data_IF_732756503189
#
_entry.id   IF_732756503189
#
_cell.length_a   1.000
_cell.length_b   1.000
_cell.length_c   1.000
_cell.angle_alpha   90.00
_cell.angle_beta   90.00
_cell.angle_gamma   90.00
#
_symmetry.space_group_name_H-M   'P 1'
#
loop_
_entity.id
_entity.type
_entity.pdbx_description
1 polymer ?
#
# COMPACT_ATOMS: atom_id res chain seq x y z
N UNK A 1 -7.72 6.29 -14.55
CA UNK A 1 -6.80 5.60 -14.75
C UNK A 1 -6.39 4.67 -14.66
N UNK A 2 -5.30 3.64 -15.19
CA UNK A 2 -5.05 2.67 -14.03
C UNK A 2 -3.96 2.50 -12.62
N UNK A 3 -4.94 1.95 -11.79
CA UNK A 3 -4.27 2.44 -10.20
C UNK A 3 -2.86 2.17 -10.13
N UNK A 4 -2.07 1.31 -10.89
CA UNK A 4 -0.69 0.92 -11.11
C UNK A 4 0.25 2.62 -11.42
N UNK A 5 -0.66 3.51 -12.18
CA UNK A 5 -0.03 4.73 -12.28
C UNK A 5 0.47 5.72 -11.30
N UNK A 6 -0.24 5.18 -10.53
CA UNK A 6 0.17 5.94 -8.71
C UNK A 6 1.43 5.06 -8.26
N UNK A 7 1.96 4.05 -9.19
CA UNK A 7 3.09 3.38 -8.30
C UNK A 7 4.22 4.52 -8.87
N UNK A 8 3.99 4.70 -10.19
CA UNK A 8 5.25 5.31 -10.61
C UNK A 8 6.29 6.24 -10.04
N UNK A 9 5.54 7.07 -9.00
CA UNK A 9 5.52 8.37 -8.39
C UNK A 9 6.53 7.84 -7.01
N UNK A 10 6.08 7.00 -6.69
CA UNK A 10 6.92 5.89 -5.75
C UNK A 10 8.10 5.45 -6.15
N UNK A 11 8.00 4.95 -7.23
CA UNK A 11 8.84 4.11 -8.03
C UNK A 11 10.11 5.00 -8.63
N UNK A 12 10.07 6.18 -8.98
CA UNK A 12 10.53 7.23 -9.78
C UNK A 12 11.71 7.65 -8.67
N UNK A 13 10.90 7.72 -7.77
CA UNK A 13 11.63 8.40 -6.19
C UNK A 13 12.89 7.46 -5.68
N UNK A 14 12.29 5.99 -5.37
CA UNK A 14 13.16 4.91 -4.75
C UNK A 14 14.15 4.33 -6.17
N UNK A 15 14.08 4.72 -7.52
CA UNK A 15 14.89 4.83 -8.95
C UNK A 15 16.15 5.63 -8.29
N UNK A 16 15.59 7.11 -8.25
CA UNK A 16 16.68 7.82 -7.82
C UNK A 16 17.45 8.02 -6.57
N UNK A 17 17.17 7.49 -5.54
CA UNK A 17 17.11 7.15 -3.44
C UNK A 17 17.93 5.59 -4.36
N UNK A 18 17.81 4.90 -5.15
CA UNK A 18 18.85 3.34 -4.96
C UNK A 18 20.25 3.98 -5.38
N UNK A 19 20.74 4.96 -5.69
CA UNK A 19 21.99 5.44 -6.24
C UNK A 19 22.54 6.23 -5.06
N UNK A 20 21.57 6.58 -3.97
CA UNK A 20 22.46 7.58 -3.53
C UNK A 20 22.32 7.16 -1.32
N UNK A 21 21.55 6.70 -1.76
CA UNK A 21 21.07 6.20 0.13
C UNK A 21 22.46 4.72 0.69
N UNK A 22 23.00 4.39 -0.31
CA UNK A 22 23.93 3.23 -0.08
C UNK A 22 25.29 3.87 0.31
N UNK A 23 25.67 4.96 -0.35
CA UNK A 23 26.73 5.63 -0.04
C UNK A 23 27.05 6.74 0.74
N UNK A 24 25.59 6.99 1.55
CA UNK A 24 25.27 7.93 2.43
C UNK A 24 26.29 7.21 3.88
N UNK A 25 27.34 8.02 3.93
CA UNK A 25 28.25 7.29 5.59
C UNK A 25 27.59 7.62 6.75
N UNK A 26 26.75 8.66 6.90
CA UNK A 26 25.80 8.66 7.85
C UNK A 26 24.64 8.12 8.02
N UNK A 27 24.21 7.16 9.33
CA UNK A 27 23.52 6.15 9.99
C UNK A 27 22.54 7.09 9.96
N UNK A 28 22.49 8.41 10.42
CA UNK A 28 21.22 9.03 11.13
C UNK A 28 20.46 9.68 10.28
N UNK A 29 21.14 9.68 8.91
CA UNK A 29 20.46 10.44 7.38
C UNK A 29 20.26 9.53 6.75
N UNK A 30 20.55 8.23 6.82
CA UNK A 30 19.80 7.15 5.52
C UNK A 30 19.11 6.68 6.50
N UNK A 31 18.70 7.03 7.74
CA UNK A 31 17.72 6.44 8.77
C UNK A 31 16.20 7.50 8.57
N UNK A 32 16.59 8.81 7.62
CA UNK A 32 15.62 9.52 7.43
C UNK A 32 15.35 9.53 6.17
N UNK A 33 16.53 8.89 4.92
CA UNK A 33 15.90 8.55 3.73
C UNK A 33 14.80 6.70 4.08
N UNK A 34 15.02 5.84 4.70
CA UNK A 34 14.55 5.16 5.03
C UNK A 34 12.61 5.54 5.35
N UNK A 35 12.56 6.87 5.96
CA UNK A 35 11.77 6.62 6.07
C UNK A 35 10.95 7.57 5.46
N UNK A 36 11.28 8.99 4.61
CA UNK A 36 10.97 9.56 3.38
C UNK A 36 10.27 8.58 2.74
N UNK A 37 11.03 7.22 2.38
CA UNK A 37 10.79 6.23 1.32
C UNK A 37 9.60 5.39 1.94
N UNK A 38 9.53 5.41 2.57
CA UNK A 38 8.25 4.65 3.54
C UNK A 38 7.21 5.54 3.60
N UNK A 39 7.42 6.92 3.79
CA UNK A 39 5.80 7.60 3.48
C UNK A 39 5.52 7.77 1.45
N UNK A 40 6.49 8.08 0.74
CA UNK A 40 5.85 8.12 -0.59
C UNK A 40 5.38 6.72 -0.76
N UNK A 41 5.94 5.47 -0.50
CA UNK A 41 5.41 4.19 -1.02
C UNK A 41 3.59 4.22 -0.45
N UNK A 42 3.63 4.19 1.32
CA UNK A 42 2.49 4.28 1.91
C UNK A 42 1.40 5.34 0.96
N UNK A 43 2.00 6.43 0.48
CA UNK A 43 1.08 7.81 0.14
C UNK A 43 1.01 6.68 -1.21
N UNK A 44 1.66 5.99 -2.05
CA UNK A 44 0.84 5.86 -3.45
C UNK A 44 -0.16 4.38 -3.44
N UNK A 45 -0.04 3.91 -2.50
CA UNK A 45 -1.08 2.83 -2.30
C UNK A 45 -2.32 3.64 -1.79
N UNK A 46 -2.24 4.28 -1.11
CA UNK A 46 -3.67 4.81 -0.91
C UNK A 46 -4.03 5.72 -1.86
N UNK A 47 -3.18 6.58 -2.80
CA UNK A 47 -3.63 7.13 -4.06
C UNK A 47 -4.82 5.77 -4.70
N UNK A 48 -3.75 4.29 -4.99
CA UNK A 48 -4.22 3.54 -5.81
C UNK A 48 -5.65 3.16 -5.06
N UNK A 49 -5.70 3.18 -3.66
CA UNK A 49 -7.22 2.28 -3.14
C UNK A 49 -8.26 3.33 -3.48
N UNK A 50 -7.90 4.01 -3.32
CA UNK A 50 -9.09 5.18 -3.28
C UNK A 50 -9.40 5.40 -4.84
N UNK A 51 -8.57 5.31 -6.11
CA UNK A 51 -9.02 5.06 -7.74
C UNK A 51 -9.70 4.23 -7.98
N UNK A 52 -9.16 2.64 -6.96
CA UNK A 52 -10.12 1.19 -7.32
C UNK A 52 -11.60 1.30 -6.45
N UNK A 53 -11.81 1.97 -5.81
CA UNK A 53 -13.03 2.10 -4.92
C UNK A 53 -13.69 2.77 -5.85
N UNK A 54 -13.56 4.30 -5.99
CA UNK A 54 -14.00 4.92 -6.66
C UNK A 54 -14.47 4.80 -8.28
N UNK A 55 -13.59 3.69 -8.70
CA UNK A 55 -13.72 3.32 -10.37
C UNK A 55 -14.84 2.27 -10.15
N UNK A 56 -14.59 1.83 -9.22
CA UNK A 56 -15.80 0.33 -8.98
C UNK A 56 -17.20 0.90 -8.23
N UNK A 57 -17.37 1.98 -7.56
CA UNK A 57 -18.18 2.59 -7.14
C UNK A 57 -19.43 3.06 -9.08
N UNK A 58 -18.17 3.67 -9.51
CA UNK A 58 -19.08 4.76 -10.77
C UNK A 58 -19.33 3.88 -11.59
N UNK A 59 -18.44 2.83 -11.40
CA UNK A 59 -19.04 1.62 -13.12
C UNK A 59 -20.15 1.01 -12.33
N UNK A 60 -20.53 0.77 -10.74
CA UNK A 60 -21.63 0.64 -10.57
C UNK A 60 -22.57 1.31 -10.90
N UNK A 61 -23.04 2.64 -10.34
CA UNK A 61 -23.92 3.68 -10.58
C UNK A 61 -22.84 4.92 -10.15
N UNK A 62 -23.95 6.38 -11.23
CA UNK A 62 -23.14 7.63 -10.94
C UNK A 62 -23.03 8.16 -9.67
N UNK A 63 -24.00 7.88 -9.23
CA UNK A 63 -24.56 8.64 -7.61
C UNK A 63 -23.66 8.04 -6.59
N UNK A 64 -23.60 6.47 -6.20
CA UNK A 64 -22.55 6.04 -5.69
C UNK A 64 -21.07 6.36 -5.87
N UNK A 65 -21.00 6.73 -7.01
CA UNK A 65 -19.56 6.93 -7.50
C UNK A 65 -18.69 8.47 -6.93
N UNK A 66 -19.98 9.18 -6.79
CA UNK A 66 -19.82 10.53 -6.22
C UNK A 66 -19.94 10.56 -5.11
N UNK A 67 -20.81 9.24 -4.00
CA UNK A 67 -20.17 9.27 -2.87
C UNK A 67 -19.16 8.81 -2.09
N UNK A 68 -18.85 8.15 -2.83
CA UNK A 68 -17.45 7.26 -2.72
C UNK A 68 -16.19 7.96 -2.77
N UNK A 69 -16.79 8.99 -3.54
CA UNK A 69 -15.46 9.58 -4.02
C UNK A 69 -15.22 10.76 -2.67
N UNK A 70 -16.54 11.54 -2.41
CA UNK A 70 -16.41 12.24 -1.06
C UNK A 70 -15.67 11.72 -0.01
N UNK A 71 -16.42 10.48 0.28
CA UNK A 71 -15.79 9.71 1.75
C UNK A 71 -14.68 9.31 1.54
N UNK A 72 -13.92 8.59 0.36
CA UNK A 72 -12.50 8.55 0.40
C UNK A 72 -11.36 9.85 0.37
N UNK A 73 -11.71 11.22 0.06
CA UNK A 73 -11.22 12.05 -0.50
C UNK A 73 -10.67 12.84 1.50
N UNK A 74 -11.92 11.80 2.29
CA UNK A 74 -11.30 12.52 3.87
C UNK A 74 -10.52 11.27 4.35
N UNK A 75 -10.42 10.01 4.06
CA UNK A 75 -9.71 9.51 4.33
C UNK A 75 -7.89 9.52 4.04
N UNK A 76 -6.69 9.39 5.35
CA UNK A 76 -5.50 10.03 5.52
C UNK A 76 -5.23 8.63 6.60
N UNK A 77 -4.05 8.17 5.52
CA UNK A 77 -3.39 6.98 6.29
C UNK A 77 -3.97 5.55 6.65
N UNK A 78 -5.55 5.39 6.83
CA UNK A 78 -5.87 4.29 6.83
C UNK A 78 -6.10 3.38 5.79
N UNK A 79 -4.50 2.67 5.69
CA UNK A 79 -4.97 1.57 4.79
C UNK A 79 -4.20 0.42 4.91
N UNK A 80 -4.36 -0.01 6.60
CA UNK A 80 -4.30 -1.63 6.94
C UNK A 80 -5.36 -2.58 6.44
N UNK A 81 -4.28 -3.32 6.27
CA UNK A 81 -5.47 -4.76 5.72
C UNK A 81 -7.23 -5.02 6.08
N UNK A 82 -6.93 -4.86 7.63
CA UNK A 82 -8.42 -4.75 8.43
C UNK A 82 -9.10 -3.99 8.41
N UNK A 83 -8.84 -2.53 8.07
CA UNK A 83 -9.00 -1.39 7.60
C UNK A 83 -9.98 -1.58 6.17
N UNK A 84 -9.63 -1.90 5.77
CA UNK A 84 -9.50 -2.15 3.87
C UNK A 84 -11.13 -3.14 4.21
N UNK A 85 -10.65 -4.43 4.75
CA UNK A 85 -11.78 -5.35 5.01
C UNK A 85 -13.12 -5.26 5.35
N UNK A 86 -12.51 -4.26 6.82
CA UNK A 86 -14.19 -4.25 7.73
C UNK A 86 -14.62 -2.92 6.99
N UNK A 87 -13.76 -2.12 7.07
CA UNK A 87 -14.68 -0.22 7.06
C UNK A 87 -15.28 -0.07 5.51
N UNK A 88 -14.17 -0.63 4.63
CA UNK A 88 -13.87 -0.16 2.93
C UNK A 88 -14.68 -1.37 2.31
N UNK A 89 -14.26 -2.35 2.29
CA UNK A 89 -14.95 -3.61 0.77
C UNK A 89 -16.51 -4.13 1.81
N UNK A 90 -16.46 -4.15 2.65
CA UNK A 90 -18.01 -4.16 3.18
C UNK A 90 -18.87 -3.57 3.02
N UNK A 91 -19.18 -2.25 2.82
CA UNK A 91 -19.82 -1.52 2.61
C UNK A 91 -20.05 -1.65 0.87
N UNK A 92 -19.36 -2.43 0.39
CA UNK A 92 -20.01 -2.76 -1.30
C UNK A 92 -20.63 -4.06 -0.79
N UNK A 93 -20.74 -4.72 0.49
CA UNK A 93 -21.12 -5.97 0.44
C UNK A 93 -20.40 -7.70 0.73
N UNK A 94 -20.91 -8.05 1.60
CA UNK A 94 -19.69 -9.82 2.12
C UNK A 94 -19.14 -10.20 1.31
N UNK A 95 -19.90 -10.55 0.03
CA UNK A 95 -19.42 -11.48 -1.00
C UNK A 95 -18.06 -10.89 -1.72
N UNK A 96 -17.69 -9.30 -1.71
CA UNK A 96 -16.94 -8.73 -1.80
C UNK A 96 -15.48 -8.90 -1.09
N UNK A 97 -15.78 -8.90 0.34
CA UNK A 97 -15.29 -9.07 1.24
C UNK A 97 -14.58 -10.59 1.38
N UNK A 98 -15.40 -11.29 1.73
CA UNK A 98 -15.17 -12.84 1.34
C UNK A 98 -13.84 -13.10 -0.13
N UNK A 99 -14.11 -13.00 -0.85
CA UNK A 99 -13.14 -12.80 -2.57
C UNK A 99 -12.05 -11.74 -2.46
N UNK A 100 -12.34 -10.96 -1.50
CA UNK A 100 -10.52 -9.96 -1.30
C UNK A 100 -9.72 -11.17 -0.48
N UNK A 101 -10.39 -12.08 0.77
CA UNK A 101 -9.73 -12.58 1.97
C UNK A 101 -9.27 -13.85 1.08
N UNK A 102 -10.16 -14.52 0.15
CA UNK A 102 -9.69 -15.53 -0.36
C UNK A 102 -8.68 -15.35 -1.93
N UNK A 103 -9.14 -14.24 -2.39
CA UNK A 103 -7.35 -13.78 -3.11
C UNK A 103 -6.09 -13.22 -2.53
N UNK A 104 -6.26 -12.38 -1.53
CA UNK A 104 -4.91 -12.51 -0.78
C UNK A 104 -5.02 -13.70 -0.16
N UNK A 105 -5.23 -14.68 0.57
CA UNK A 105 -4.61 -15.94 0.57
C UNK A 105 -4.10 -16.76 -0.20
N UNK A 106 -4.68 -16.87 -1.51
CA UNK A 106 -4.29 -17.64 -2.79
C UNK A 106 -2.74 -16.86 -3.03
N UNK A 107 -2.87 -15.26 -2.84
CA UNK A 107 -1.42 -14.60 -3.78
C UNK A 107 -0.40 -14.78 -2.48
N UNK A 108 -0.87 -14.93 -0.88
CA UNK A 108 -0.03 -14.88 0.13
C UNK A 108 0.68 -16.17 -0.21
N UNK A 109 0.15 -17.06 -0.29
CA UNK A 109 0.75 -18.70 -0.55
C UNK A 109 1.44 -18.93 -1.51
N UNK A 110 0.78 -18.08 -2.97
CA UNK A 110 2.01 -18.41 -4.10
C UNK A 110 3.07 -17.10 -3.40
N UNK A 111 3.01 -16.66 -3.06
CA UNK A 111 4.47 -15.37 -2.99
C UNK A 111 5.16 -16.33 -2.33
N UNK A 112 4.69 -16.58 -0.99
CA UNK A 112 5.37 -17.22 0.02
C UNK A 112 6.29 -18.50 -0.20
N UNK A 113 5.95 -19.41 -1.09
CA UNK A 113 6.57 -20.49 -2.04
C UNK A 113 7.04 -20.21 -2.62
N UNK A 114 7.21 -18.92 -3.39
CA UNK A 114 8.37 -18.57 -4.77
C UNK A 114 9.35 -17.40 -3.99
N UNK A 115 8.91 -16.61 -3.52
CA UNK A 115 9.82 -15.90 -2.95
C UNK A 115 10.54 -15.90 -1.20
N UNK A 116 9.67 -16.83 -0.07
CA UNK A 116 10.05 -17.09 0.89
C UNK A 116 9.55 -16.13 1.66
N UNK A 117 9.03 -15.14 0.92
CA UNK A 117 8.23 -13.57 2.19
C UNK A 117 6.96 -13.90 2.21
N UNK A 118 6.03 -12.46 2.83
CA UNK A 118 4.69 -12.68 3.03
C UNK A 118 4.31 -11.66 2.60
N UNK A 119 3.50 -11.36 2.19
CA UNK A 119 3.29 -10.30 0.95
C UNK A 119 2.25 -9.30 1.85
N UNK A 120 1.84 -9.87 3.25
CA UNK A 120 0.24 -9.16 4.18
C UNK A 120 1.67 -8.60 5.41
N UNK A 121 2.73 -9.49 5.62
CA UNK A 121 3.22 -8.85 6.58
C UNK A 121 4.28 -7.77 6.00
N UNK A 122 4.95 -8.12 4.68
CA UNK A 122 5.79 -6.95 3.83
C UNK A 122 4.49 -5.64 3.94
N UNK A 123 3.32 -5.67 3.70
CA UNK A 123 2.44 -4.39 3.41
C UNK A 123 2.38 -3.71 4.58
N UNK A 124 2.29 -4.74 5.58
CA UNK A 124 1.89 -4.34 7.28
C UNK A 124 3.08 -3.44 7.99
N UNK A 125 3.96 -4.15 7.81
CA UNK A 125 5.80 -3.76 8.10
C UNK A 125 5.61 -2.15 7.49
N UNK A 126 5.44 -2.02 5.85
CA UNK A 126 5.18 -0.59 5.67
C UNK A 126 4.79 0.13 6.09
N UNK A 127 3.63 0.03 6.77
CA UNK A 127 2.51 1.31 7.15
C UNK A 127 2.60 0.95 8.38
N UNK A 128 3.12 0.65 9.35
CA UNK A 128 4.11 0.42 10.66
C UNK A 128 5.21 1.32 10.43
N UNK A 129 5.89 1.37 9.71
CA UNK A 129 7.49 2.36 9.45
C UNK A 129 6.83 3.66 8.94
N UNK A 130 6.03 3.76 8.14
CA UNK A 130 5.59 5.06 7.84
C UNK A 130 5.34 5.97 9.16
N UNK A 131 4.11 5.32 9.63
CA UNK A 131 3.71 5.72 10.94
C UNK A 131 4.65 6.06 12.07
N UNK A 132 5.29 5.34 12.20
CA UNK A 132 6.37 5.49 13.28
C UNK A 132 6.78 6.65 12.89
N UNK A 133 7.34 6.40 11.74
CA UNK A 133 8.24 7.47 10.99
C UNK A 133 7.66 9.25 11.01
N UNK A 134 6.58 9.31 10.81
CA UNK A 134 5.73 10.44 10.46
C UNK A 134 4.95 10.90 11.76
N UNK A 135 4.71 10.18 12.51
CA UNK A 135 4.04 10.89 13.79
C UNK A 135 5.07 11.10 15.02
N UNK A 136 5.87 9.71 14.67
CA UNK A 136 7.08 9.93 16.15
C UNK A 136 8.62 10.51 15.74
N UNK A 137 8.60 10.54 14.84
CA UNK A 137 9.81 11.10 14.12
C UNK A 137 11.03 9.73 14.49
N UNK A 138 10.58 8.57 14.61
CA UNK A 138 11.59 7.22 15.07
C UNK A 138 11.10 6.04 13.82
N UNK A 139 11.94 5.62 13.52
CA UNK A 139 12.22 4.57 13.03
C UNK A 139 13.12 3.28 14.07
N UNK A 140 12.10 1.87 13.55
CA UNK A 140 12.92 1.05 14.40
C UNK A 140 14.53 1.27 13.88
N UNK A 141 15.53 0.96 14.03
CA UNK A 141 17.22 1.01 14.47
C UNK A 141 17.56 -0.03 13.17
N UNK A 142 16.84 -0.81 13.00
CA UNK A 142 17.11 -2.37 12.79
C UNK A 142 16.68 -2.44 11.44
N UNK A 143 15.69 -1.56 10.97
CA UNK A 143 14.42 -1.21 9.45
C UNK A 143 15.75 -0.90 8.54
N UNK A 144 16.29 -1.52 7.51
CA UNK A 144 17.27 -1.06 6.43
C UNK A 144 16.68 -1.00 5.12
N UNK A 145 17.02 0.27 4.13
CA UNK A 145 16.48 0.88 3.26
C UNK A 145 16.19 -0.30 2.02
N UNK A 146 17.16 -1.10 1.90
CA UNK A 146 16.71 -2.31 1.12
C UNK A 146 15.07 -3.35 1.37
N UNK A 147 14.98 -3.58 2.79
CA UNK A 147 14.10 -4.24 3.46
C UNK A 147 12.46 -3.29 3.17
N UNK A 148 12.96 -1.59 3.11
CA UNK A 148 11.70 -0.74 2.84
C UNK A 148 11.05 -1.01 1.43
N UNK A 149 12.03 -0.96 0.61
CA UNK A 149 12.17 -1.06 -1.05
C UNK A 149 11.44 -2.08 -1.31
N UNK A 150 12.02 -3.53 -0.88
CA UNK A 150 10.97 -4.89 -1.08
C UNK A 150 10.01 -4.86 -0.59
N UNK A 151 9.78 -4.51 1.03
CA UNK A 151 8.26 -4.69 1.24
C UNK A 151 7.43 -3.48 0.64
N UNK A 152 7.65 -2.32 -0.17
CA UNK A 152 7.19 -2.20 -1.36
C UNK A 152 6.87 -2.50 -2.27
N UNK A 153 7.56 -3.26 -3.21
CA UNK A 153 7.87 -4.17 -4.11
C UNK A 153 6.66 -5.45 -3.86
N UNK A 154 6.91 -6.16 -2.71
CA UNK A 154 5.47 -6.98 -2.35
C UNK A 154 4.38 -6.76 -1.98
N UNK A 155 4.15 -5.32 -1.34
CA UNK A 155 3.10 -4.72 -0.94
C UNK A 155 2.17 -4.18 -1.89
N UNK A 156 2.50 -4.30 -3.50
CA UNK A 156 2.07 -4.00 -4.49
C UNK A 156 1.04 -5.12 -4.72
N UNK A 157 1.11 -6.15 -4.35
CA UNK A 157 0.63 -7.68 -4.05
C UNK A 157 -0.68 -7.02 -4.22
N UNK A 158 -0.64 -6.36 -2.79
CA UNK A 158 -2.20 -6.65 -1.83
C UNK A 158 -2.90 -5.95 -2.69
N UNK A 159 -2.26 -4.58 -3.24
CA UNK A 159 -3.15 -3.34 -4.21
C UNK A 159 -3.80 -4.42 -5.43
N UNK A 160 -2.75 -5.02 -6.22
CA UNK A 160 -3.45 -5.49 -7.24
C UNK A 160 -4.37 -6.85 -6.74
N UNK A 161 -4.49 -7.79 -5.48
CA UNK A 161 -5.70 -8.39 -4.76
C UNK A 161 -7.14 -7.11 -4.99
N UNK A 162 -6.71 -6.35 -3.93
CA UNK A 162 -8.20 -5.41 -4.11
C UNK A 162 -8.02 -4.87 -5.36
N UNK A 163 -7.85 -4.59 -6.75
CA UNK A 163 -7.98 -4.35 -7.41
C UNK A 163 -8.77 -5.23 -8.37
N UNK A 164 -8.54 -6.36 -8.13
CA UNK A 164 -9.15 -7.67 -8.94
C UNK A 164 -10.48 -7.86 -8.18
N UNK A 165 -10.63 -7.52 -6.70
CA UNK A 165 -11.43 -7.86 -6.08
C UNK A 165 -12.28 -7.33 -6.31
N UNK A 166 -12.40 -6.03 -6.08
CA UNK A 166 -12.88 -4.65 -7.47
C UNK A 166 -13.02 -4.47 -8.56
N UNK A 167 -13.27 -5.56 -9.33
CA UNK A 167 -13.77 -5.83 -11.07
C UNK A 167 -15.39 -5.95 -10.79
N UNK A 168 -15.76 -5.35 -11.45
CA UNK A 168 -17.01 -5.42 -11.99
C UNK A 168 -17.60 -6.80 -12.18
#
# INVERSE_FOLDING_TARGET
MTYTNHFQHADDVIDHLNGIVPNIQDPLVRIKYVGFVSVAAVTVYELALKEIFINFARNKHKVLGSFTENYFDRINGRIKIRVIQCDYIKKFGEKYNKRFDRKLDEAAKAYLLANRRDIKNSYTNLITWRNDFAHEGKLNSNTTYGEVVQAYQDGKEVIHCLAETMRR
#
